data_IF_571206272841
#
_entry.id   IF_571206272841
#
_cell.length_a   1.000
_cell.length_b   1.000
_cell.length_c   1.000
_cell.angle_alpha   90.00
_cell.angle_beta   90.00
_cell.angle_gamma   90.00
#
_symmetry.space_group_name_H-M   'P 1'
#
loop_
_entity.id
_entity.type
_entity.pdbx_description
1 polymer ?
#
# COMPACT_ATOMS: atom_id res chain seq x y z
N UNK A 1 10.62 -22.53 -6.60
CA UNK A 1 11.38 -21.62 -5.87
C UNK A 1 12.52 -20.33 -6.17
N UNK A 2 12.33 -19.29 -5.84
CA UNK A 2 13.20 -18.02 -5.87
C UNK A 2 14.40 -18.56 -5.36
N UNK A 3 15.44 -18.44 -6.01
CA UNK A 3 16.90 -18.52 -5.42
C UNK A 3 17.37 -17.96 -3.90
N UNK A 4 17.50 -18.79 -2.95
CA UNK A 4 17.96 -17.64 -1.65
C UNK A 4 19.08 -16.86 -2.08
N UNK A 5 18.87 -16.21 -1.65
CA UNK A 5 19.60 -14.83 -1.83
C UNK A 5 20.66 -14.74 -0.43
N UNK A 6 22.30 -14.21 -0.64
CA UNK A 6 23.13 -14.80 0.92
C UNK A 6 22.57 -12.78 1.31
N UNK A 7 22.95 -12.88 2.84
CA UNK A 7 23.05 -11.98 3.48
C UNK A 7 23.65 -10.45 3.12
N UNK A 8 24.90 -11.19 2.36
CA UNK A 8 25.64 -9.97 2.09
C UNK A 8 25.29 -8.89 0.98
N UNK A 9 23.62 -8.49 0.87
CA UNK A 9 23.42 -7.62 0.42
C UNK A 9 22.28 -6.55 1.58
N UNK A 10 22.21 -7.12 2.66
CA UNK A 10 21.50 -6.87 3.58
C UNK A 10 22.63 -5.61 4.56
N UNK A 11 21.77 -4.80 5.17
CA UNK A 11 22.61 -3.98 5.85
C UNK A 11 21.58 -3.67 7.06
N UNK A 12 22.29 -3.21 8.68
CA UNK A 12 21.52 -2.59 9.36
C UNK A 12 21.31 -1.05 9.53
N UNK A 13 20.19 -0.54 9.30
CA UNK A 13 19.96 0.39 9.28
C UNK A 13 19.52 1.45 10.29
N UNK A 14 20.13 2.41 10.56
CA UNK A 14 19.22 3.25 12.13
C UNK A 14 17.75 3.59 12.06
N UNK A 15 17.15 3.33 13.25
CA UNK A 15 15.75 3.67 13.13
C UNK A 15 15.76 4.97 13.56
N UNK A 16 14.53 5.69 12.87
CA UNK A 16 14.01 6.65 13.78
C UNK A 16 15.34 8.30 13.46
N UNK A 17 16.09 8.15 12.86
CA UNK A 17 16.64 9.22 12.59
C UNK A 17 16.57 9.63 11.27
N UNK A 18 15.62 10.86 11.16
CA UNK A 18 15.67 11.26 9.70
C UNK A 18 17.03 10.85 9.05
N UNK A 19 17.23 10.01 8.86
CA UNK A 19 18.59 9.51 7.70
C UNK A 19 18.17 9.39 6.23
N UNK A 20 17.70 10.48 5.93
CA UNK A 20 18.03 10.56 4.64
C UNK A 20 18.81 9.77 4.08
N UNK A 21 18.72 8.86 3.14
CA UNK A 21 19.07 7.70 2.19
C UNK A 21 20.58 8.42 1.84
N UNK A 22 21.65 8.54 2.18
CA UNK A 22 23.02 9.43 1.84
C UNK A 22 23.19 9.75 0.45
N UNK A 23 22.15 9.13 -0.37
CA UNK A 23 22.94 8.43 -2.29
C UNK A 23 21.52 9.39 -2.76
N UNK A 24 20.29 9.44 -2.48
CA UNK A 24 19.17 10.14 -3.64
C UNK A 24 18.11 10.61 -2.88
N UNK A 25 18.42 11.18 -1.47
CA UNK A 25 17.67 11.80 -0.93
C UNK A 25 15.77 11.08 -0.31
N UNK A 26 15.65 10.21 -0.70
CA UNK A 26 15.23 9.03 -0.53
C UNK A 26 15.20 8.72 1.28
N UNK A 27 13.49 8.94 1.70
CA UNK A 27 12.92 8.49 2.80
C UNK A 27 13.49 7.23 3.60
N UNK A 28 14.14 6.85 4.38
CA UNK A 28 14.39 5.86 5.05
C UNK A 28 13.30 4.59 5.54
N UNK A 29 12.62 3.60 4.55
CA UNK A 29 11.86 3.33 5.11
C UNK A 29 11.58 2.70 6.64
N UNK A 30 12.61 2.65 7.24
CA UNK A 30 12.72 2.69 8.64
C UNK A 30 12.58 3.96 9.46
N UNK A 31 12.46 4.84 8.44
CA UNK A 31 12.11 6.36 9.02
C UNK A 31 10.77 6.41 9.42
N UNK A 32 10.41 6.82 10.78
CA UNK A 32 8.83 6.81 11.41
C UNK A 32 8.23 5.63 12.07
N UNK A 33 9.45 4.40 12.26
CA UNK A 33 9.27 3.36 12.98
C UNK A 33 9.61 3.97 14.35
N UNK A 34 9.49 3.10 15.46
CA UNK A 34 9.73 3.21 16.92
C UNK A 34 11.16 3.67 16.97
N UNK A 35 11.66 4.55 17.37
CA UNK A 35 13.20 4.82 17.36
C UNK A 35 14.28 4.35 18.30
N UNK A 36 13.05 3.33 19.18
CA UNK A 36 14.51 1.55 19.90
C UNK A 36 14.28 0.78 19.05
N UNK A 37 13.68 0.61 17.82
CA UNK A 37 13.88 -0.35 17.36
C UNK A 37 15.03 -1.03 16.18
N UNK A 38 14.89 -2.06 16.11
CA UNK A 38 16.02 -2.02 14.29
C UNK A 38 15.36 -2.63 13.62
N UNK A 39 16.55 -2.15 12.11
CA UNK A 39 15.67 -2.81 11.02
C UNK A 39 16.75 -3.27 10.27
N UNK A 40 16.49 -3.84 9.44
CA UNK A 40 17.75 -4.23 8.41
C UNK A 40 17.02 -3.91 6.90
N UNK A 41 17.67 -3.47 6.11
CA UNK A 41 17.65 -3.38 4.66
C UNK A 41 17.95 -3.89 3.79
N UNK A 42 17.78 -4.68 2.54
CA UNK A 42 17.96 -5.88 1.89
C UNK A 42 17.50 -5.38 0.58
N UNK A 43 18.64 -4.91 -0.53
CA UNK A 43 18.64 -4.45 -1.38
C UNK A 43 18.77 -5.33 -2.59
N UNK A 44 17.86 -5.90 -3.80
CA UNK A 44 18.41 -7.09 -4.91
C UNK A 44 17.85 -6.20 -5.86
N UNK A 45 18.64 -6.58 -6.84
CA UNK A 45 18.74 -6.00 -8.51
C UNK A 45 19.81 -5.10 -8.92
N UNK A 46 19.89 -4.21 -7.96
CA UNK A 46 20.88 -2.57 -8.13
C UNK A 46 22.29 -3.46 -7.93
N UNK A 47 23.33 -3.32 -8.99
CA UNK A 47 24.44 -3.34 -8.62
C UNK A 47 25.01 -2.46 -7.68
N UNK A 48 24.99 -2.54 -6.29
CA UNK A 48 26.10 -1.87 -5.64
C UNK A 48 25.02 -0.69 -5.57
N UNK A 49 25.23 -0.17 -3.92
CA UNK A 49 25.22 1.19 -3.48
C UNK A 49 26.43 2.43 -4.60
N UNK A 50 26.07 2.54 -5.21
CA UNK A 50 26.73 3.71 -6.25
C UNK A 50 26.03 5.10 -6.37
N UNK A 51 26.70 5.52 -5.26
CA UNK A 51 26.37 7.38 -5.12
C UNK A 51 26.00 7.91 -6.69
N UNK A 52 26.57 7.21 -7.39
CA UNK A 52 26.61 7.85 -9.15
C UNK A 52 25.76 7.49 -10.24
N UNK A 53 24.79 6.43 -9.32
CA UNK A 53 23.65 5.92 -10.78
C UNK A 53 22.84 6.17 -10.75
N UNK A 54 23.02 7.45 -11.87
CA UNK A 54 21.22 8.27 -12.40
C UNK A 54 20.60 6.97 -12.79
N UNK A 55 19.44 6.73 -12.55
CA UNK A 55 18.54 5.26 -13.12
C UNK A 55 18.78 5.29 -14.75
N UNK A 56 18.88 4.04 -14.92
CA UNK A 56 19.42 4.03 -16.82
C UNK A 56 18.50 4.97 -17.52
N UNK A 57 18.81 5.28 -18.10
CA UNK A 57 17.94 6.54 -19.00
C UNK A 57 16.72 5.81 -19.39
N UNK A 58 16.69 4.31 -19.63
CA UNK A 58 15.39 3.89 -19.86
C UNK A 58 14.58 3.42 -18.70
N UNK A 59 14.87 3.02 -18.11
CA UNK A 59 14.00 2.78 -16.38
C UNK A 59 13.71 1.86 -16.07
N UNK A 60 13.95 0.71 -17.12
CA UNK A 60 13.76 -0.76 -17.22
C UNK A 60 13.68 -1.81 -16.75
N UNK A 61 15.46 -1.85 -16.21
CA UNK A 61 15.77 -2.98 -16.16
C UNK A 61 15.41 -3.27 -14.63
N UNK A 62 14.80 -2.63 -14.02
CA UNK A 62 14.43 -3.61 -12.31
C UNK A 62 13.19 -3.39 -11.94
N UNK A 63 12.23 -2.54 -13.03
CA UNK A 63 10.98 -2.53 -12.46
C UNK A 63 9.97 -4.14 -13.17
N UNK A 64 9.02 -4.48 -12.21
CA UNK A 64 8.26 -5.63 -12.28
C UNK A 64 8.02 -6.23 -11.42
N UNK A 65 6.78 -7.44 -11.47
CA UNK A 65 6.58 -7.89 -10.17
C UNK A 65 7.80 -9.40 -10.01
N UNK A 66 7.92 -9.12 -8.54
CA UNK A 66 9.23 -10.35 -7.73
C UNK A 66 8.44 -11.06 -7.00
N UNK A 67 8.72 -12.21 -7.16
CA UNK A 67 8.16 -13.24 -6.65
C UNK A 67 8.65 -13.31 -5.13
N UNK A 68 8.87 -12.90 -4.04
CA UNK A 68 9.92 -12.84 -2.77
C UNK A 68 9.31 -14.31 -1.44
N UNK A 69 10.25 -15.05 -1.47
CA UNK A 69 10.48 -16.08 -0.50
C UNK A 69 11.23 -15.26 0.76
N UNK A 70 10.85 -15.51 2.20
CA UNK A 70 11.64 -15.21 3.40
C UNK A 70 11.33 -16.07 4.48
N UNK A 71 12.25 -16.61 4.87
CA UNK A 71 12.15 -17.51 6.02
C UNK A 71 12.34 -16.41 7.22
N UNK A 72 11.63 -16.45 8.30
CA UNK A 72 11.55 -15.44 9.63
C UNK A 72 11.68 -16.43 10.50
N UNK A 73 13.02 -15.85 11.97
CA UNK A 73 13.28 -17.14 12.98
C UNK A 73 15.03 -16.89 12.89
N UNK A 74 15.27 -17.57 13.85
CA UNK A 74 17.03 -18.07 13.94
C UNK A 74 17.22 -18.60 15.43
N UNK A 75 18.30 -18.31 15.74
CA UNK A 75 18.60 -19.02 16.91
C UNK A 75 18.34 -18.09 18.52
N UNK A 76 17.93 -17.31 18.10
CA UNK A 76 17.13 -15.88 18.78
C UNK A 76 15.57 -16.06 18.74
N UNK A 77 14.72 -15.57 19.88
CA UNK A 77 13.67 -15.12 19.74
C UNK A 77 13.46 -13.63 18.95
N UNK A 78 12.73 -12.98 17.99
CA UNK A 78 12.40 -12.24 17.78
C UNK A 78 11.35 -11.78 17.55
N UNK A 79 10.64 -10.66 16.66
CA UNK A 79 9.34 -10.11 16.21
C UNK A 79 10.07 -9.32 14.90
N UNK A 80 9.04 -9.88 13.60
CA UNK A 80 9.83 -9.07 12.21
C UNK A 80 8.45 -8.68 11.63
N UNK A 81 8.85 -7.07 11.81
CA UNK A 81 7.45 -6.82 10.85
C UNK A 81 7.79 -6.47 9.10
N UNK A 82 7.44 -7.12 7.92
CA UNK A 82 8.28 -6.71 6.62
C UNK A 82 7.11 -5.82 5.57
N UNK A 83 8.23 -4.72 5.22
CA UNK A 83 7.86 -3.78 4.58
C UNK A 83 8.46 -4.21 2.96
N UNK A 84 8.39 -3.35 1.96
CA UNK A 84 9.00 -3.36 0.70
C UNK A 84 8.72 -1.98 0.48
N UNK A 85 9.66 -1.11 -0.88
CA UNK A 85 9.80 -0.39 -1.50
C UNK A 85 9.77 1.29 -0.68
N UNK A 86 8.51 1.83 -0.84
CA UNK A 86 8.20 3.02 -0.25
C UNK A 86 7.44 2.65 1.03
N UNK A 87 8.06 2.22 1.74
CA UNK A 87 6.87 1.39 3.20
C UNK A 87 6.16 0.49 2.90
N UNK A 88 5.80 0.00 2.01
CA UNK A 88 4.44 -0.88 1.73
C UNK A 88 4.73 -2.20 2.41
N UNK A 89 3.62 -2.19 3.36
CA UNK A 89 3.63 -2.77 4.09
C UNK A 89 3.27 -4.52 3.03
N UNK A 90 4.19 -5.36 3.59
CA UNK A 90 3.52 -6.79 3.06
C UNK A 90 3.46 -7.95 4.09
N UNK A 91 3.68 -8.48 5.58
CA UNK A 91 3.55 -8.92 6.90
C UNK A 91 3.78 -8.03 7.69
N UNK A 92 2.49 -8.31 8.71
CA UNK A 92 2.40 -7.70 10.08
C UNK A 92 3.12 -8.03 10.74
N UNK A 93 3.57 -7.81 11.97
CA UNK A 93 4.43 -8.13 13.06
C UNK A 93 4.42 -9.41 13.62
N UNK A 94 5.33 -10.43 12.85
CA UNK A 94 5.69 -11.89 13.24
C UNK A 94 6.49 -12.25 14.30
N UNK A 95 5.80 -13.01 15.75
CA UNK A 95 6.75 -13.39 16.48
C UNK A 95 7.50 -14.68 16.61
N UNK A 96 8.61 -15.20 16.52
CA UNK A 96 8.91 -16.26 16.17
C UNK A 96 9.86 -16.79 17.89
N UNK A 97 9.85 -17.60 18.22
CA UNK A 97 10.68 -18.01 19.27
C UNK A 97 12.21 -18.65 19.03
N UNK A 98 12.99 -18.81 19.84
CA UNK A 98 14.38 -19.19 19.48
C UNK A 98 14.05 -20.59 18.84
N UNK A 99 14.87 -20.44 18.11
CA UNK A 99 15.01 -22.21 16.87
C UNK A 99 13.73 -22.06 15.93
N UNK A 100 12.90 -21.07 16.14
CA UNK A 100 11.33 -21.28 15.23
C UNK A 100 11.65 -20.61 13.96
N UNK A 101 11.70 -21.37 12.76
CA UNK A 101 11.73 -20.89 11.41
C UNK A 101 10.32 -20.75 10.68
N UNK A 102 9.97 -20.21 10.32
CA UNK A 102 8.44 -19.81 9.44
C UNK A 102 8.66 -19.07 8.17
N UNK A 103 7.84 -19.62 7.41
CA UNK A 103 8.56 -19.34 5.95
C UNK A 103 6.98 -18.75 5.25
N UNK A 104 7.34 -17.46 4.38
CA UNK A 104 6.51 -16.54 4.09
C UNK A 104 6.38 -16.62 2.20
N UNK A 105 5.96 -16.04 1.68
CA UNK A 105 6.00 -15.60 0.15
C UNK A 105 5.12 -14.05 -0.10
N UNK A 106 5.26 -13.33 -0.99
CA UNK A 106 4.97 -12.23 -1.33
C UNK A 106 4.96 -12.14 -2.95
N UNK A 107 4.04 -11.06 -3.41
CA UNK A 107 4.20 -10.64 -4.70
C UNK A 107 4.57 -9.25 -4.22
N UNK A 108 6.10 -8.63 -5.04
CA UNK A 108 6.05 -7.02 -4.92
C UNK A 108 6.48 -6.53 -6.38
N UNK A 109 5.22 -5.46 -6.37
CA UNK A 109 5.75 -4.75 -7.55
C UNK A 109 6.35 -3.61 -7.27
N UNK A 110 8.16 -3.98 -8.14
CA UNK A 110 8.61 -2.28 -7.97
C UNK A 110 8.09 -1.93 -9.03
N UNK A 111 7.96 -0.40 -9.55
CA UNK A 111 8.26 0.32 -10.29
C UNK A 111 9.45 1.14 -10.52
N UNK A 112 9.49 1.26 -11.69
CA UNK A 112 10.54 2.55 -11.76
C UNK A 112 10.37 4.07 -11.44
N UNK A 113 11.34 4.31 -10.19
CA UNK A 113 10.78 5.45 -9.50
C UNK A 113 9.50 5.31 -8.60
N UNK A 114 9.92 4.43 -7.85
CA UNK A 114 9.16 3.85 -6.83
C UNK A 114 8.51 5.38 -5.64
N UNK A 115 7.30 4.64 -4.99
CA UNK A 115 6.59 5.97 -4.65
C UNK A 115 6.03 6.79 -5.75
N UNK A 116 6.03 6.51 -6.73
CA UNK A 116 5.10 7.46 -8.07
C UNK A 116 4.09 6.55 -8.08
N UNK A 117 2.87 7.45 -8.53
CA UNK A 117 2.50 8.89 -8.74
C UNK A 117 2.77 9.55 -7.56
N UNK A 118 2.50 9.07 -6.11
CA UNK A 118 2.17 9.12 -4.97
C UNK A 118 2.40 10.09 -4.28
N UNK A 119 3.56 10.44 -4.27
CA UNK A 119 3.92 11.78 -3.42
C UNK A 119 4.25 13.20 -3.82
N UNK A 120 3.81 14.28 -3.07
CA UNK A 120 4.44 15.37 -3.97
C UNK A 120 5.73 15.90 -3.70
N UNK A 121 6.49 15.07 -2.66
CA UNK A 121 7.92 15.28 -2.84
C UNK A 121 8.94 14.42 -3.56
N UNK A 122 8.20 14.17 -4.70
CA UNK A 122 8.85 12.95 -5.53
C UNK A 122 8.77 11.59 -5.25
N UNK A 123 9.99 10.51 -6.05
CA UNK A 123 10.41 9.71 -6.08
C UNK A 123 11.11 9.74 -4.75
N UNK A 124 10.39 8.23 -4.16
CA UNK A 124 11.08 7.37 -3.00
C UNK A 124 11.95 6.44 -3.57
N UNK A 125 12.65 5.69 -2.66
CA UNK A 125 12.89 4.29 -2.52
C UNK A 125 14.12 4.48 -3.44
N UNK A 126 14.67 3.06 -4.15
CA UNK A 126 15.87 2.95 -4.88
C UNK A 126 15.45 1.58 -6.24
N UNK A 127 16.23 1.96 -7.30
CA UNK A 127 16.25 1.28 -8.32
C UNK A 127 16.01 -0.26 -7.65
N UNK A 128 15.58 -1.48 -8.51
CA UNK A 128 15.43 -2.92 -7.66
C UNK A 128 14.36 -3.02 -6.39
N UNK A 129 14.20 -4.10 -6.26
CA UNK A 129 13.48 -5.18 -5.27
C UNK A 129 14.13 -4.68 -3.68
N UNK A 130 13.52 -3.58 -2.61
CA UNK A 130 14.54 -3.07 -1.77
C UNK A 130 13.18 -3.90 -0.62
N UNK A 131 13.56 -4.41 0.50
CA UNK A 131 12.66 -5.11 1.00
C UNK A 131 13.02 -4.69 3.15
N UNK A 132 12.99 -4.22 3.83
CA UNK A 132 12.80 -3.92 5.44
C UNK A 132 12.22 -4.66 5.83
N UNK A 133 12.96 -5.18 7.14
CA UNK A 133 12.53 -5.89 8.28
C UNK A 133 13.07 -5.42 9.71
N UNK A 134 11.78 -5.03 10.34
CA UNK A 134 12.11 -4.45 11.46
C UNK A 134 11.41 -5.22 12.49
N UNK A 135 12.04 -4.72 13.79
CA UNK A 135 11.28 -5.07 15.06
C UNK A 135 12.02 -4.59 16.24
N UNK A 136 10.89 -4.68 17.52
CA UNK A 136 11.75 -3.63 19.06
C UNK A 136 13.14 -3.97 18.94
N UNK A 137 13.58 -2.89 19.47
CA UNK A 137 15.21 -3.79 20.62
C UNK A 137 15.33 -4.61 21.16
N UNK A 138 14.48 -4.91 22.13
CA UNK A 138 14.48 -6.21 23.31
C UNK A 138 14.29 -7.30 22.30
N UNK A 139 13.16 -7.19 21.49
CA UNK A 139 13.11 -8.92 20.41
C UNK A 139 13.12 -8.41 18.44
N UNK A 140 14.89 -8.44 18.40
CA UNK A 140 15.09 -7.75 16.70
C UNK A 140 14.20 -8.55 15.86
N UNK A 141 14.35 -8.42 14.32
CA UNK A 141 13.92 -9.26 13.52
C UNK A 141 15.15 -9.92 13.42
N UNK A 142 14.38 -11.28 12.87
CA UNK A 142 15.04 -12.38 12.80
C UNK A 142 14.69 -12.74 11.56
N UNK A 143 16.06 -13.07 10.42
CA UNK A 143 15.62 -13.11 9.19
C UNK A 143 16.54 -14.05 9.16
N UNK A 144 16.43 -15.42 8.35
CA UNK A 144 17.14 -16.84 8.08
C UNK A 144 17.34 -16.64 6.82
N UNK A 145 16.65 -16.36 5.82
CA UNK A 145 16.80 -16.42 4.18
C UNK A 145 15.83 -15.19 3.64
N UNK A 146 16.56 -14.52 1.94
CA UNK A 146 15.67 -14.09 1.63
C UNK A 146 15.35 -14.70 -0.13
N UNK A 147 15.02 -15.18 -0.46
CA UNK A 147 14.87 -15.33 -2.61
C UNK A 147 14.05 -14.29 -2.90
N UNK A 148 13.96 -15.04 -3.80
CA UNK A 148 13.17 -13.48 -5.16
C UNK A 148 13.52 -14.10 -6.15
N UNK A 149 12.82 -13.59 -7.20
CA UNK A 149 12.63 -13.76 -8.73
C UNK A 149 11.66 -13.15 -9.16
N UNK A 150 12.35 -11.92 -10.20
CA UNK A 150 11.46 -12.00 -11.41
C UNK A 150 10.69 -12.43 -12.12
N UNK A 151 9.28 -11.76 -12.25
CA UNK A 151 7.95 -12.84 -12.50
C UNK A 151 8.40 -12.93 -14.38
N UNK A 152 7.80 -14.17 -14.43
CA UNK A 152 7.63 -14.07 -16.17
C UNK A 152 6.42 -14.53 -16.49
N UNK A 153 6.34 -14.86 -18.02
CA UNK A 153 5.07 -15.09 -18.88
C UNK A 153 4.42 -16.44 -17.73
N UNK A 154 5.69 -17.60 -17.45
CA UNK A 154 5.20 -18.92 -16.60
C UNK A 154 4.16 -18.20 -15.13
N UNK A 155 5.09 -17.62 -14.15
CA UNK A 155 4.89 -17.48 -13.28
C UNK A 155 4.06 -16.06 -12.80
N UNK A 156 3.34 -15.43 -13.59
CA UNK A 156 2.91 -14.30 -13.74
C UNK A 156 1.81 -13.81 -12.57
N UNK A 157 2.04 -12.97 -11.35
CA UNK A 157 0.86 -12.67 -10.66
C UNK A 157 -0.14 -12.21 -11.14
N UNK A 158 -1.35 -12.66 -10.59
CA UNK A 158 -2.67 -11.45 -10.23
C UNK A 158 -2.23 -10.30 -9.89
N UNK A 159 -2.60 -9.23 -10.38
CA UNK A 159 -2.25 -7.58 -10.04
C UNK A 159 -3.35 -7.06 -9.76
N UNK A 160 -3.39 -6.16 -8.50
CA UNK A 160 -4.35 -5.32 -7.59
C UNK A 160 -3.66 -4.09 -8.22
N UNK A 161 -4.64 -3.22 -9.14
CA UNK A 161 -3.95 -1.72 -9.19
C UNK A 161 -5.07 -0.64 -8.94
N UNK A 162 -4.32 0.08 -7.53
CA UNK A 162 -5.05 0.86 -7.14
C UNK A 162 -4.72 2.34 -7.57
N UNK A 163 -6.10 2.54 -7.91
CA UNK A 163 -6.08 3.89 -8.78
C UNK A 163 -7.19 4.88 -7.17
N UNK A 164 -6.26 6.12 -7.16
CA UNK A 164 -6.86 6.87 -6.34
C UNK A 164 -6.01 8.10 -5.60
N UNK A 165 -6.28 8.74 -4.26
CA UNK A 165 -6.05 9.76 -4.09
C UNK A 165 -4.59 9.48 -2.78
N UNK A 166 -4.58 10.48 -1.90
CA UNK A 166 -3.70 10.51 -0.78
C UNK A 166 -3.95 9.61 -0.08
N UNK A 167 -4.76 9.32 0.16
CA UNK A 167 -5.72 8.52 1.61
C UNK A 167 -5.40 6.95 1.47
N UNK A 168 -4.76 6.31 -0.03
CA UNK A 168 -4.49 5.23 -0.28
C UNK A 168 -2.95 4.99 -1.17
N UNK A 169 -2.64 6.16 -1.25
CA UNK A 169 -1.28 6.04 -2.01
C UNK A 169 0.22 5.89 -0.96
N UNK A 170 0.87 4.90 -1.35
CA UNK A 170 2.26 4.73 -0.77
C UNK A 170 2.95 5.75 0.11
N UNK A 171 3.04 6.74 1.21
CA UNK A 171 3.38 7.60 1.89
C UNK A 171 5.35 7.14 2.61
N UNK A 172 5.86 8.12 2.28
CA UNK A 172 7.17 7.89 3.10
C UNK A 172 7.62 8.70 4.00
N UNK A 173 8.38 8.11 5.20
CA UNK A 173 8.52 8.92 6.42
C UNK A 173 7.83 9.14 7.48
N UNK A 174 6.68 7.68 7.43
CA UNK A 174 6.31 7.07 8.80
C UNK A 174 5.21 8.15 9.24
N UNK A 175 4.92 9.26 8.85
CA UNK A 175 3.83 10.54 9.62
C UNK A 175 2.62 10.04 8.78
N UNK A 176 2.39 9.72 7.91
CA UNK A 176 1.52 9.34 6.76
C UNK A 176 1.24 7.73 6.46
N UNK A 177 0.49 7.59 6.41
CA UNK A 177 -0.04 6.17 5.69
C UNK A 177 -1.25 5.93 4.99
N UNK A 178 -0.97 5.70 3.79
CA UNK A 178 -2.54 5.28 3.03
C UNK A 178 -2.46 3.71 2.87
N UNK A 179 -4.17 3.52 3.55
CA UNK A 179 -4.58 2.11 2.92
C UNK A 179 -4.20 0.73 1.87
N UNK A 180 -4.01 1.44 1.02
CA UNK A 180 -3.44 1.06 -0.28
C UNK A 180 -2.13 0.69 0.39
N UNK A 181 -1.27 0.82 0.20
CA UNK A 181 0.37 1.16 1.10
C UNK A 181 0.68 -0.15 1.99
N UNK A 182 -0.63 -0.62 2.79
CA UNK A 182 -0.65 -1.69 3.91
C UNK A 182 -1.58 -3.07 3.03
N UNK A 183 -2.60 -2.87 2.33
CA UNK A 183 -3.99 -3.74 1.46
C UNK A 183 -2.34 -5.17 1.06
N UNK A 184 -1.33 -5.00 0.79
CA UNK A 184 -0.64 -5.99 0.91
C UNK A 184 0.03 -7.39 1.74
N UNK A 185 -0.47 -6.52 3.19
CA UNK A 185 -0.62 -7.57 4.14
C UNK A 185 -1.53 -8.46 3.83
N UNK A 186 -2.49 -8.10 3.84
CA UNK A 186 -3.09 -9.17 3.55
C UNK A 186 -3.87 -10.34 2.42
N UNK A 187 -2.35 -10.22 1.57
CA UNK A 187 -2.56 -11.19 0.73
C UNK A 187 -1.68 -12.22 0.35
N UNK A 188 -1.81 -12.99 0.11
CA UNK A 188 -0.95 -14.54 -0.26
C UNK A 188 -0.65 -14.68 -2.21
N UNK A 189 0.56 -14.89 -2.36
CA UNK A 189 0.82 -15.48 -4.03
C UNK A 189 -0.58 -16.26 -4.66
N UNK A 190 -0.63 -15.89 -5.68
CA UNK A 190 0.01 -14.82 -6.39
C UNK A 190 -0.72 -13.92 -6.62
N UNK A 191 -1.52 -12.94 -5.74
CA UNK A 191 -1.59 -11.54 -5.90
C UNK A 191 -0.62 -10.50 -5.26
N UNK A 192 -0.17 -9.57 -5.89
CA UNK A 192 0.38 -8.41 -6.13
C UNK A 192 -0.60 -6.97 -6.21
N UNK A 193 0.06 -6.34 -5.50
CA UNK A 193 -0.37 -5.09 -5.42
C UNK A 193 0.39 -3.89 -5.96
N UNK A 194 0.09 -3.37 -6.59
CA UNK A 194 0.74 -1.78 -7.41
C UNK A 194 -0.31 -0.71 -7.45
N UNK A 195 0.18 0.20 -6.61
CA UNK A 195 -0.53 1.01 -5.83
C UNK A 195 0.10 2.50 -6.55
N UNK A 196 -0.95 2.94 -7.49
CA UNK A 196 -1.17 4.56 -8.23
C UNK A 196 -1.75 5.36 -7.45
N UNK A 197 -2.23 5.59 -6.28
CA UNK A 197 -2.90 6.26 -5.53
C UNK A 197 -2.17 7.42 -5.39
N UNK A 198 -2.44 8.99 -5.80
CA UNK A 198 -1.46 10.01 -6.13
C UNK A 198 -2.57 10.97 -5.07
N UNK A 199 -1.09 11.59 -4.18
CA UNK A 199 -1.91 12.78 -3.49
C UNK A 199 -2.46 13.93 -4.03
N UNK A 200 -3.62 14.65 -3.69
CA UNK A 200 -4.29 15.41 -4.32
C UNK A 200 -5.36 15.20 -5.56
N UNK A 201 -4.88 14.26 -6.15
CA UNK A 201 -5.65 13.31 -7.27
C UNK A 201 -7.12 13.45 -7.29
N UNK A 202 -8.31 14.04 -8.30
CA UNK A 202 -9.72 13.51 -7.80
C UNK A 202 -10.06 13.17 -9.60
N UNK A 203 -10.77 12.55 -9.13
CA UNK A 203 -11.70 11.21 -10.33
C UNK A 203 -11.03 11.92 -11.69
N UNK A 204 -11.68 13.03 -12.12
CA UNK A 204 -11.22 13.33 -13.41
C UNK A 204 -9.84 13.61 -13.64
N UNK A 205 -8.56 14.11 -12.50
CA UNK A 205 -7.54 14.82 -12.65
C UNK A 205 -6.80 13.22 -12.92
N UNK A 206 -7.16 12.04 -12.08
CA UNK A 206 -6.01 10.99 -12.16
C UNK A 206 -6.66 10.29 -13.54
N UNK A 207 -7.43 10.42 -13.89
CA UNK A 207 -8.09 9.72 -15.55
C UNK A 207 -7.29 10.29 -16.47
N UNK A 208 -6.90 11.75 -16.19
CA UNK A 208 -6.15 12.49 -17.26
C UNK A 208 -4.96 11.73 -17.30
N UNK A 209 -4.26 11.55 -16.36
CA UNK A 209 -2.84 11.76 -16.16
C UNK A 209 -2.34 10.37 -15.95
N UNK A 210 -2.98 9.42 -14.68
CA UNK A 210 -2.18 8.42 -14.36
C UNK A 210 -2.97 6.74 -14.94
N UNK A 211 -4.00 7.56 -15.42
CA UNK A 211 -4.95 6.04 -15.53
C UNK A 211 -4.40 5.44 -16.71
N UNK A 212 -3.86 6.14 -17.87
CA UNK A 212 -3.19 5.58 -19.15
C UNK A 212 -1.88 4.66 -18.66
N UNK A 213 -1.32 4.89 -17.98
CA UNK A 213 -0.07 3.82 -17.04
C UNK A 213 -0.60 2.65 -16.77
N UNK A 214 -1.60 2.77 -15.91
CA UNK A 214 -2.30 1.48 -15.25
C UNK A 214 -2.69 0.40 -16.55
N UNK A 215 -3.40 1.16 -17.12
CA UNK A 215 -4.31 0.67 -18.39
C UNK A 215 -2.92 -0.34 -19.63
N UNK A 216 -2.03 0.58 -19.32
CA UNK A 216 -0.54 -0.26 -20.05
C UNK A 216 -0.12 -1.37 -19.29
N UNK A 217 -0.35 -1.55 -17.76
CA UNK A 217 -0.03 -2.86 -17.46
C UNK A 217 -1.17 -3.99 -17.30
N UNK A 218 -2.16 -3.19 -17.65
CA UNK A 218 -3.28 -4.65 -17.69
C UNK A 218 -2.81 -5.92 -18.22
N UNK A 219 -3.87 -6.96 -17.15
CA UNK A 219 -3.79 -8.41 -17.95
C UNK A 219 -5.23 -8.95 -17.86
N UNK A 220 -5.86 -9.56 -18.62
CA UNK A 220 -7.19 -9.92 -18.29
C UNK A 220 -6.83 -11.13 -17.20
N UNK A 221 -7.95 -10.96 -16.29
CA UNK A 221 -7.89 -11.32 -14.61
C UNK A 221 -7.25 -10.78 -14.03
N UNK A 222 -6.76 -9.64 -14.08
CA UNK A 222 -6.05 -8.36 -12.86
C UNK A 222 -7.11 -7.41 -12.22
N UNK A 223 -7.14 -6.47 -11.50
CA UNK A 223 -8.11 -6.35 -10.53
C UNK A 223 -7.81 -4.67 -10.87
N UNK A 224 -8.50 -3.87 -10.69
CA UNK A 224 -8.65 -2.15 -10.32
C UNK A 224 -9.61 -2.36 -9.35
N UNK A 225 -8.74 -1.91 -8.30
CA UNK A 225 -9.52 -0.73 -7.00
C UNK A 225 -9.64 0.84 -6.98
N UNK A 226 -10.70 1.11 -7.52
CA UNK A 226 -10.76 2.93 -7.95
C UNK A 226 -11.47 3.41 -6.63
N UNK A 227 -11.06 4.40 -5.90
CA UNK A 227 -11.17 5.23 -5.16
C UNK A 227 -11.18 7.04 -5.15
N UNK A 228 -12.07 7.51 -5.09
CA UNK A 228 -11.98 8.87 -5.47
C UNK A 228 -13.17 10.02 -5.02
N UNK A 229 -13.13 10.92 -4.23
CA UNK A 229 -13.72 11.62 -3.49
C UNK A 229 -13.70 12.73 -2.46
N UNK A 230 -12.28 13.10 -1.72
CA UNK A 230 -11.45 13.69 -0.94
C UNK A 230 -11.19 14.93 -2.01
N UNK A 231 -10.31 14.90 -2.98
CA UNK A 231 -10.62 16.19 -3.55
C UNK A 231 -11.56 16.23 -5.25
N UNK A 232 -12.48 15.75 -5.11
CA UNK A 232 -13.78 16.17 -5.84
C UNK A 232 -14.79 17.39 -5.28
N UNK A 233 -14.07 17.50 -3.98
CA UNK A 233 -15.13 18.79 -3.56
C UNK A 233 -15.77 19.80 -4.37
N UNK A 234 -16.66 20.31 -4.50
CA UNK A 234 -17.09 21.59 -4.98
C UNK A 234 -17.93 21.01 -6.64
N UNK A 235 -17.58 19.25 -7.08
CA UNK A 235 -18.03 18.83 -7.72
C UNK A 235 -19.56 18.12 -7.66
N UNK A 236 -20.26 17.82 -8.79
CA UNK A 236 -21.34 17.73 -8.31
C UNK A 236 -21.32 16.07 -8.64
N UNK A 237 -22.42 15.15 -7.44
CA UNK A 237 -22.52 14.12 -7.73
C UNK A 237 -22.02 13.22 -8.83
N UNK A 238 -23.10 13.53 -9.79
CA UNK A 238 -23.36 12.73 -11.00
C UNK A 238 -22.16 13.25 -11.90
N UNK A 239 -21.11 13.98 -11.57
CA UNK A 239 -19.93 14.00 -12.57
C UNK A 239 -19.06 13.47 -11.83
N UNK A 240 -19.24 13.15 -10.89
CA UNK A 240 -18.33 12.27 -9.92
C UNK A 240 -18.53 11.02 -10.41
N UNK A 241 -19.42 11.05 -10.33
CA UNK A 241 -20.44 9.20 -11.12
C UNK A 241 -20.10 8.96 -12.34
N UNK A 242 -20.31 9.96 -13.41
CA UNK A 242 -19.84 9.62 -14.34
C UNK A 242 -18.08 9.28 -14.81
N UNK A 243 -17.57 10.31 -14.06
CA UNK A 243 -15.98 10.25 -13.77
C UNK A 243 -15.72 8.28 -13.70
N UNK A 244 -15.75 7.65 -12.45
CA UNK A 244 -16.08 6.66 -11.98
C UNK A 244 -16.54 5.53 -12.96
N UNK A 245 -17.46 6.03 -13.45
CA UNK A 245 -17.77 4.63 -14.94
C UNK A 245 -17.07 4.86 -15.84
N UNK A 246 -16.53 5.70 -16.60
CA UNK A 246 -15.05 5.68 -16.89
C UNK A 246 -13.93 4.48 -17.10
N UNK A 247 -13.48 4.89 -15.68
CA UNK A 247 -12.57 3.91 -15.04
C UNK A 247 -13.04 2.12 -15.04
N UNK A 248 -14.53 2.15 -14.42
CA UNK A 248 -15.42 0.63 -15.10
C UNK A 248 -15.36 0.29 -16.32
N UNK A 249 -15.97 1.50 -17.19
CA UNK A 249 -15.94 0.78 -18.38
C UNK A 249 -14.37 0.30 -19.59
N UNK A 250 -13.40 1.11 -18.61
CA UNK A 250 -12.38 0.94 -19.30
C UNK A 250 -11.54 -0.49 -19.07
N UNK A 251 -11.96 -1.10 -17.38
CA UNK A 251 -11.32 -1.92 -16.66
C UNK A 251 -12.61 -3.62 -17.66
N UNK A 252 -13.64 -3.12 -17.54
CA UNK A 252 -14.30 -4.34 -18.42
C UNK A 252 -14.28 -4.40 -19.47
N UNK A 253 -13.69 -3.69 -20.48
CA UNK A 253 -13.07 -4.10 -21.67
C UNK A 253 -12.07 -4.47 -22.02
N UNK A 254 -11.00 -4.48 -21.17
CA UNK A 254 -9.87 -5.16 -20.89
C UNK A 254 -10.03 -6.68 -19.90
N UNK A 255 -11.11 -6.98 -19.62
CA UNK A 255 -11.42 -8.07 -18.89
C UNK A 255 -10.51 -7.68 -17.73
N UNK A 256 -10.52 -6.87 -16.70
CA UNK A 256 -10.00 -6.71 -15.66
C UNK A 256 -11.49 -6.52 -14.93
N UNK A 257 -11.01 -7.16 -13.47
CA UNK A 257 -12.49 -6.62 -12.77
C UNK A 257 -12.38 -5.47 -11.93
N UNK A 258 -13.20 -4.55 -11.74
CA UNK A 258 -13.20 -3.59 -11.42
C UNK A 258 -14.14 -3.52 -9.94
N UNK A 259 -13.59 -2.83 -8.85
CA UNK A 259 -14.05 -2.86 -7.69
C UNK A 259 -14.31 -1.52 -7.16
N UNK A 260 -15.16 -0.62 -6.99
CA UNK A 260 -15.07 0.54 -6.63
C UNK A 260 -15.07 0.54 -4.93
N UNK A 261 -14.53 1.27 -4.88
CA UNK A 261 -14.32 2.00 -3.39
C UNK A 261 -14.66 3.33 -2.74
N UNK A 262 -15.85 3.28 -1.88
CA UNK A 262 -16.22 4.50 -1.47
C UNK A 262 -14.51 5.06 -0.50
N UNK A 263 -14.12 7.08 -0.55
CA UNK A 263 -13.26 6.96 0.29
C UNK A 263 -13.40 6.87 1.85
N UNK A 264 -12.77 7.01 2.91
CA UNK A 264 -12.25 6.77 3.97
C UNK A 264 -12.90 8.47 4.88
N UNK A 265 -14.00 7.88 5.65
CA UNK A 265 -14.33 8.81 6.50
C UNK A 265 -12.71 10.02 7.04
N UNK A 266 -13.70 11.04 7.57
CA UNK A 266 -12.67 11.74 7.76
C UNK A 266 -12.94 12.28 9.52
N UNK A 267 -12.26 12.46 10.60
CA UNK A 267 -12.48 12.54 11.56
C UNK A 267 -13.38 13.74 11.93
N UNK A 268 -14.43 13.84 11.87
CA UNK A 268 -15.25 15.02 12.50
C UNK A 268 -16.67 15.06 13.11
N UNK A 269 -16.09 14.76 14.48
CA UNK A 269 -16.83 14.08 15.45
C UNK A 269 -17.72 15.87 15.81
N UNK A 270 -19.29 15.42 15.31
CA UNK A 270 -19.96 16.70 15.78
C UNK A 270 -20.17 16.77 17.55
N UNK A 271 -21.21 17.43 17.90
CA UNK A 271 -21.28 17.63 19.82
C UNK A 271 -21.89 16.17 20.39
N UNK A 272 -21.45 14.88 19.76
CA UNK A 272 -21.80 13.61 20.01
C UNK A 272 -20.57 13.18 19.78
N UNK A 273 -20.75 11.61 20.35
CA UNK A 273 -19.55 10.73 20.37
C UNK A 273 -19.92 9.92 19.00
N UNK A 274 -20.30 10.47 17.92
CA UNK A 274 -20.13 9.74 16.85
C UNK A 274 -19.59 10.87 15.35
N UNK A 275 -19.33 10.02 14.71
CA UNK A 275 -18.67 11.29 13.46
C UNK A 275 -19.50 11.82 12.69
N UNK A 276 -19.39 12.71 12.18
CA UNK A 276 -20.06 13.98 11.53
C UNK A 276 -20.60 13.46 10.01
N UNK A 277 -21.29 14.90 9.21
CA UNK A 277 -21.58 14.39 7.69
C UNK A 277 -20.12 14.05 6.77
N UNK A 278 -20.34 12.89 6.50
CA UNK A 278 -19.57 12.37 5.33
C UNK A 278 -20.08 13.01 3.85
N UNK A 279 -20.97 13.92 3.57
CA UNK A 279 -21.68 13.62 1.96
C UNK A 279 -21.02 14.03 1.27
N UNK A 280 -19.66 14.92 1.96
CA UNK A 280 -18.37 15.75 0.38
C UNK A 280 -17.67 14.65 0.56
N UNK A 281 -17.72 13.88 0.59
CA UNK A 281 -16.93 12.39 0.06
C UNK A 281 -17.04 11.73 -1.11
N UNK A 282 -17.90 11.93 -1.69
CA UNK A 282 -19.13 11.37 -2.96
C UNK A 282 -19.12 9.76 -2.80
N UNK A 283 -19.69 9.10 -1.47
CA UNK A 283 -19.74 7.95 -1.53
C UNK A 283 -20.60 7.02 -2.70
N UNK A 284 -21.71 8.16 -2.09
CA UNK A 284 -23.13 7.96 -3.22
C UNK A 284 -22.42 7.70 -4.47
N UNK A 285 -21.58 8.16 -5.08
CA UNK A 285 -21.50 8.46 -6.34
C UNK A 285 -20.42 7.53 -6.97
N UNK A 286 -19.80 6.49 -6.17
CA UNK A 286 -19.25 5.29 -5.91
C UNK A 286 -20.49 3.97 -5.98
N UNK A 287 -21.19 4.09 -5.08
CA UNK A 287 -21.78 3.32 -5.14
C UNK A 287 -23.16 3.43 -6.28
N UNK A 288 -23.46 4.42 -6.90
CA UNK A 288 -24.64 4.66 -7.84
C UNK A 288 -23.52 4.09 -9.54
N UNK A 289 -22.57 4.39 -9.40
CA UNK A 289 -21.69 3.49 -10.34
C UNK A 289 -21.06 2.29 -10.55
N UNK A 290 -21.06 2.13 -9.53
CA UNK A 290 -20.98 0.10 -9.02
C UNK A 290 -21.89 -0.55 -9.69
N UNK A 291 -23.12 0.12 -8.93
CA UNK A 291 -24.55 -0.65 -9.09
C UNK A 291 -25.29 -0.12 -11.02
N UNK A 292 -24.57 0.87 -11.55
CA UNK A 292 -24.49 0.87 -13.02
C UNK A 292 -24.27 -0.34 -13.44
N UNK A 293 -22.84 -0.69 -13.58
CA UNK A 293 -22.32 -1.72 -14.10
C UNK A 293 -22.11 -2.97 -13.29
N UNK A 294 -23.25 -3.04 -12.17
CA UNK A 294 -23.18 -4.31 -11.84
C UNK A 294 -22.17 -4.93 -11.08
N UNK A 295 -20.75 -3.59 -10.50
CA UNK A 295 -19.74 -4.57 -10.00
C UNK A 295 -19.52 -4.25 -8.68
N UNK A 296 -18.41 -4.42 -8.21
CA UNK A 296 -18.00 -4.89 -7.02
C UNK A 296 -18.11 -3.17 -6.13
N UNK A 297 -18.69 -3.11 -4.65
CA UNK A 297 -18.57 -1.81 -4.04
C UNK A 297 -18.12 -1.88 -2.69
N UNK A 298 -17.63 -1.09 -2.30
CA UNK A 298 -17.01 -1.49 -0.69
C UNK A 298 -17.31 -0.43 -0.21
N UNK A 299 -18.17 -0.57 0.49
CA UNK A 299 -18.55 1.63 1.48
C UNK A 299 -17.79 1.80 2.49
N UNK A 300 -16.21 1.78 2.17
CA UNK A 300 -15.11 2.44 3.12
C UNK A 300 -15.52 3.69 3.92
N UNK A 301 -16.46 4.49 3.87
CA UNK A 301 -16.50 5.68 4.17
C UNK A 301 -17.23 4.95 5.09
N UNK A 302 -18.56 4.22 5.01
CA UNK A 302 -19.38 3.59 6.00
C UNK A 302 -18.56 2.98 7.11
N UNK A 303 -17.74 1.85 6.38
CA UNK A 303 -16.59 1.41 7.64
C UNK A 303 -16.08 1.92 8.17
N UNK A 304 -15.19 3.06 8.30
CA UNK A 304 -14.12 3.61 8.71
C UNK A 304 -15.18 4.63 9.36
N UNK A 305 -16.54 5.64 9.77
CA UNK A 305 -17.30 5.78 10.22
C UNK A 305 -17.23 4.88 11.69
N UNK A 306 -17.92 3.88 11.25
CA UNK A 306 -18.41 2.99 12.68
C UNK A 306 -17.02 2.34 13.05
N UNK A 307 -15.86 2.57 12.83
CA UNK A 307 -14.66 2.19 13.34
C UNK A 307 -14.42 3.64 14.31
N UNK A 308 -14.51 4.75 13.51
CA UNK A 308 -14.56 5.92 14.22
C UNK A 308 -15.46 6.28 15.85
N UNK A 309 -16.70 5.80 15.06
CA UNK A 309 -17.47 6.11 16.28
C UNK A 309 -17.46 4.63 17.81
N UNK A 310 -16.49 3.53 17.45
CA UNK A 310 -15.94 2.74 18.31
C UNK A 310 -15.17 3.48 19.42
N UNK A 311 -14.39 4.64 18.83
CA UNK A 311 -13.40 4.72 19.51
C UNK A 311 -13.94 5.78 20.21
N UNK A 312 -15.58 6.40 20.16
CA UNK A 312 -16.05 7.04 21.28
C UNK A 312 -15.41 9.26 21.37
N UNK A 313 -14.44 9.48 20.77
CA UNK A 313 -14.39 11.11 20.52
C UNK A 313 -13.34 10.70 19.47
N UNK A 314 -13.29 12.48 19.15
CA UNK A 314 -12.31 12.81 18.15
C UNK A 314 -11.28 12.36 18.33
N UNK A 315 -10.48 12.86 19.61
CA UNK A 315 -9.45 12.81 20.06
C UNK A 315 -8.66 11.32 20.08
N UNK A 316 -9.66 10.08 20.70
CA UNK A 316 -9.33 8.85 20.24
C UNK A 316 -9.22 8.40 18.80
N UNK A 317 -9.61 9.10 17.52
CA UNK A 317 -9.65 8.79 16.54
C UNK A 317 -8.36 9.37 15.77
N UNK A 318 -8.23 10.38 15.83
CA UNK A 318 -7.48 11.07 16.04
C UNK A 318 -5.68 10.93 16.04
N UNK A 319 -5.63 9.75 16.74
CA UNK A 319 -4.55 8.98 17.24
C UNK A 319 -4.02 7.92 16.06
N UNK A 320 -4.96 7.66 15.48
CA UNK A 320 -4.79 6.84 14.01
C UNK A 320 -4.40 7.52 12.83
N UNK A 321 -4.63 9.36 13.16
CA UNK A 321 -3.94 10.25 12.21
C UNK A 321 -2.98 10.90 11.77
N UNK A 322 -2.57 11.66 10.82
CA UNK A 322 -1.21 12.19 10.56
C UNK A 322 -1.01 12.82 11.90
N UNK A 323 0.08 13.01 12.49
CA UNK A 323 0.67 13.98 13.40
C UNK A 323 -0.45 13.84 14.59
N UNK A 324 -1.50 12.97 14.78
CA UNK A 324 -2.26 13.53 15.62
C UNK A 324 -3.09 14.26 15.68
N UNK A 325 -3.34 15.07 14.81
CA UNK A 325 -4.34 16.43 14.31
C UNK A 325 -5.26 16.45 12.83
N UNK A 326 -4.48 15.23 12.05
CA UNK A 326 -5.34 15.46 10.44
C UNK A 326 -6.14 15.06 10.14
N UNK A 327 -7.46 15.20 9.99
CA UNK A 327 -8.90 14.69 10.15
C UNK A 327 -9.07 13.94 9.02
N UNK A 328 -8.43 13.78 7.63
CA UNK A 328 -8.31 13.07 6.79
C UNK A 328 -7.20 12.22 6.52
N UNK A 329 -6.08 12.35 6.76
CA UNK A 329 -4.98 11.32 6.52
C UNK A 329 -4.44 10.53 7.53
N UNK A 330 -4.05 9.20 7.22
CA UNK A 330 -3.92 8.21 8.71
C UNK A 330 -2.48 8.31 8.47
N UNK A 331 -2.19 7.92 9.62
CA UNK A 331 -0.48 7.34 10.10
C UNK A 331 -0.49 5.83 9.94
N UNK A 332 0.32 4.96 9.26
CA UNK A 332 0.57 3.85 9.30
C UNK A 332 -0.60 2.76 10.26
N UNK A 333 -0.56 3.20 11.71
CA UNK A 333 -1.60 2.43 11.89
C UNK A 333 -3.14 2.48 11.93
N UNK A 334 -3.60 4.04 11.32
CA UNK A 334 -4.78 3.87 10.72
C UNK A 334 -4.94 3.60 9.24
N UNK A 335 -3.81 3.55 8.71
CA UNK A 335 -3.57 3.05 7.39
C UNK A 335 -4.34 1.04 7.17
N UNK A 336 -3.17 0.82 8.39
CA UNK A 336 -3.21 -0.73 8.17
C UNK A 336 -5.38 -1.01 8.78
N UNK A 337 -5.92 -0.09 10.20
CA UNK A 337 -7.30 -0.31 10.16
C UNK A 337 -8.01 -0.36 9.04
N UNK A 338 -8.02 0.98 7.99
CA UNK A 338 -8.54 0.76 6.50
C UNK A 338 -8.40 -0.49 6.19
N UNK A 339 -7.26 -0.33 6.13
CA UNK A 339 -6.70 -1.75 4.38
C UNK A 339 -7.31 -3.21 5.50
N UNK A 340 -7.31 -3.12 7.10
CA UNK A 340 -8.33 -4.22 7.31
C UNK A 340 -9.72 -4.37 7.42
N UNK A 341 -10.47 -3.16 7.04
CA UNK A 341 -11.95 -2.68 6.63
C UNK A 341 -11.81 -3.54 5.27
N UNK A 342 -10.93 -2.92 4.16
CA UNK A 342 -11.27 -3.12 3.20
C UNK A 342 -10.92 -5.03 3.01
N UNK A 343 -10.56 -5.35 3.41
CA UNK A 343 -9.97 -7.11 3.47
C UNK A 343 -11.17 -7.35 4.25
N UNK A 344 -11.81 -7.49 5.08
CA UNK A 344 -12.94 -7.95 5.63
C UNK A 344 -13.59 -7.55 4.92
N UNK A 345 -14.06 -6.47 4.24
CA UNK A 345 -15.52 -6.38 3.51
C UNK A 345 -15.31 -7.44 1.88
N UNK A 346 -13.99 -7.60 1.45
CA UNK A 346 -13.70 -8.44 0.15
C UNK A 346 -14.12 -9.88 1.07
N UNK A 347 -13.73 -10.20 2.19
CA UNK A 347 -14.18 -11.19 2.81
C UNK A 347 -15.74 -11.62 3.14
N UNK A 348 -16.18 -10.50 3.66
CA UNK A 348 -17.75 -10.48 3.82
C UNK A 348 -18.51 -10.64 2.78
N UNK A 349 -18.05 -9.83 1.33
CA UNK A 349 -18.91 -9.77 0.28
C UNK A 349 -18.65 -11.69 -0.58
N UNK A 350 -17.64 -12.17 -0.01
CA UNK A 350 -17.35 -13.12 -0.84
C UNK A 350 -16.68 -13.17 -2.02
N UNK A 351 -16.06 -11.67 -2.47
CA UNK A 351 -15.39 -11.50 -3.40
C UNK A 351 -14.32 -12.00 -4.08
N UNK A 352 -14.28 -12.41 -5.63
CA UNK A 352 -13.07 -13.56 -5.94
C UNK A 352 -11.75 -13.21 -5.36
N UNK A 353 -11.49 -12.20 -4.97
CA UNK A 353 -10.12 -12.16 -4.11
C UNK A 353 -10.17 -12.92 -2.53
N UNK A 354 -11.45 -13.14 -2.06
CA UNK A 354 -11.50 -13.03 -0.72
C UNK A 354 -10.29 -14.99 -0.67
N UNK A 355 -10.43 -15.76 -1.54
CA UNK A 355 -9.87 -16.88 -2.06
C UNK A 355 -8.48 -16.81 -1.70
N UNK A 356 -7.65 -15.53 -1.99
CA UNK A 356 -6.25 -14.92 -1.38
C UNK A 356 -6.16 -14.49 0.02
N UNK A 357 -6.73 -14.03 0.48
CA UNK A 357 -6.67 -13.52 1.65
C UNK A 357 -5.77 -14.37 3.11
N UNK A 358 -5.15 -13.71 3.52
CA UNK A 358 -3.85 -14.51 4.47
C UNK A 358 -4.90 -14.87 5.49
#
# INVERSE_FOLDING_TARGET
MPTAATYSMCQKVPVGAGSQNPTNGGTNACAGQDTTGVCIECLFGGSTYNTTQTPSADGTSEAGNYLVSVTLGGAAAGSTYISAESERGLLAPVTTAAGQMVEYAFVVNVRAMEGQPNHAGGPGGYPGLDLFFYGPAATPPQVSAVGYALSTAATKPIMIYLASDSTECDQTGGAFGGWGQILPEFFVPPIGVSNYGNSGASSSSFYGGFWGQIKAKWQPGDYAMIQFGHNDKGVADTAVQANLEKYVTDALAANVTPILVSPPARVQFGAGATDGDQSSLHAISAKNAAAAHNVAFIDLTALSTAWYNTLGSQAAALKFHANGSDATHTNLDGGAKLAALVAGDIKTQNLPLAKYLR
#
